data_IF_862982502334
#
_entry.id   IF_862982502334
#
_cell.length_a   1.000
_cell.length_b   1.000
_cell.length_c   1.000
_cell.angle_alpha   90.00
_cell.angle_beta   90.00
_cell.angle_gamma   90.00
#
_symmetry.space_group_name_H-M   'P 1'
#
loop_
_entity.id
_entity.type
_entity.pdbx_description
1 polymer ?
#
# COMPACT_ATOMS: atom_id res chain seq x y z
N UNK A 1 -5.28 -21.36 -3.85
CA UNK A 1 -3.98 -20.84 -4.41
C UNK A 1 -4.09 -19.44 -4.74
N UNK A 2 -5.28 -19.16 -5.36
CA UNK A 2 -5.74 -17.76 -5.77
C UNK A 2 -5.40 -16.44 -4.69
N UNK A 3 -5.76 -16.85 -3.80
CA UNK A 3 -5.60 -15.97 -1.89
C UNK A 3 -4.42 -15.53 -2.23
N UNK A 4 -3.35 -16.78 -2.16
CA UNK A 4 -1.74 -15.88 -1.86
C UNK A 4 -1.43 -15.19 -3.00
N UNK A 5 -1.42 -15.33 -4.14
CA UNK A 5 -1.08 -15.00 -5.52
C UNK A 5 -1.56 -13.42 -5.39
N UNK A 6 -3.14 -13.40 -5.22
CA UNK A 6 -3.76 -11.73 -4.65
C UNK A 6 -2.91 -11.01 -3.60
N UNK A 7 -2.78 -11.77 -2.66
CA UNK A 7 -2.16 -10.69 -1.53
C UNK A 7 -0.68 -10.50 -1.63
N UNK A 8 -0.09 -11.45 -2.61
CA UNK A 8 1.15 -10.67 -2.84
C UNK A 8 1.49 -9.61 -3.67
N UNK A 9 0.61 -9.92 -4.68
CA UNK A 9 0.51 -8.69 -5.45
C UNK A 9 0.03 -7.18 -4.92
N UNK A 10 -0.96 -7.37 -3.97
CA UNK A 10 -1.40 -6.20 -3.27
C UNK A 10 -0.28 -5.85 -2.39
N UNK A 11 0.58 -6.72 -1.46
CA UNK A 11 2.09 -6.43 -1.02
C UNK A 11 2.69 -6.11 -2.10
N UNK A 12 3.08 -6.15 -3.02
CA UNK A 12 4.25 -5.82 -3.99
C UNK A 12 3.99 -4.42 -4.50
N UNK A 13 2.53 -3.87 -4.87
CA UNK A 13 2.27 -2.69 -4.73
C UNK A 13 2.03 -1.61 -4.30
N UNK A 14 1.83 -2.21 -2.58
CA UNK A 14 1.79 -1.63 -1.38
C UNK A 14 3.49 -0.85 -1.20
N UNK A 15 4.17 -1.87 -1.49
CA UNK A 15 5.57 -2.17 -1.40
C UNK A 15 5.93 -0.54 -2.27
N UNK A 16 5.69 -0.60 -3.69
CA UNK A 16 5.76 0.13 -4.92
C UNK A 16 5.50 1.75 -4.26
N UNK A 17 4.09 1.87 -4.05
CA UNK A 17 3.16 3.12 -3.50
C UNK A 17 4.10 3.61 -2.33
N UNK A 18 4.39 2.93 -0.90
CA UNK A 18 5.57 3.27 -0.08
C UNK A 18 6.89 4.07 -0.70
N UNK A 19 7.44 3.00 -1.50
CA UNK A 19 8.98 3.66 -2.00
C UNK A 19 8.91 4.78 -3.01
N UNK A 20 7.54 5.11 -3.35
CA UNK A 20 7.18 6.33 -4.29
C UNK A 20 7.09 7.40 -3.20
N UNK A 21 6.20 7.71 -2.19
CA UNK A 21 5.98 8.47 -1.16
C UNK A 21 7.27 8.54 -0.61
N UNK A 22 7.88 7.65 0.14
CA UNK A 22 9.43 7.96 0.93
C UNK A 22 10.29 8.78 0.22
N UNK A 23 10.47 8.18 -1.13
CA UNK A 23 11.67 9.07 -2.05
C UNK A 23 11.19 10.23 -2.24
N UNK A 24 9.61 10.63 -2.44
CA UNK A 24 9.09 11.96 -2.99
C UNK A 24 9.22 12.76 -1.43
N UNK A 25 8.86 12.58 0.16
CA UNK A 25 8.52 13.37 0.98
C UNK A 25 9.87 13.19 2.01
N UNK A 26 10.97 12.14 2.26
CA UNK A 26 11.64 11.97 3.18
C UNK A 26 13.25 11.52 1.97
N UNK A 27 12.88 11.95 1.03
CA UNK A 27 13.80 11.82 0.32
C UNK A 27 15.29 11.03 -0.07
N UNK A 28 14.96 9.88 0.14
CA UNK A 28 15.21 8.09 0.18
C UNK A 28 15.79 7.96 -1.12
N UNK A 29 16.88 7.44 -0.91
CA UNK A 29 17.53 6.95 -2.09
C UNK A 29 16.74 6.05 -3.03
N UNK A 30 17.17 5.93 -4.46
CA UNK A 30 15.85 4.85 -5.14
C UNK A 30 16.16 3.71 -4.98
N UNK A 31 15.47 2.42 -4.49
CA UNK A 31 15.44 1.49 -3.60
C UNK A 31 15.20 1.37 -2.22
N UNK A 32 15.75 1.83 -1.42
CA UNK A 32 16.07 2.39 -0.08
C UNK A 32 14.54 2.67 0.21
N UNK A 33 14.18 2.31 1.83
CA UNK A 33 12.69 2.65 2.50
C UNK A 33 13.64 3.50 3.74
N UNK A 34 13.03 4.42 4.37
CA UNK A 34 13.11 4.73 5.23
C UNK A 34 12.95 3.57 6.52
N UNK A 35 13.66 4.03 7.55
CA UNK A 35 13.19 2.94 8.59
C UNK A 35 11.19 3.21 8.85
N UNK A 36 10.58 4.33 9.14
CA UNK A 36 9.16 4.63 9.47
C UNK A 36 9.16 3.53 8.11
N UNK A 37 9.04 4.30 6.84
CA UNK A 37 8.17 3.33 5.67
C UNK A 37 8.37 1.94 5.75
N UNK A 38 9.46 1.80 6.00
CA UNK A 38 10.00 -0.22 6.23
C UNK A 38 9.36 -0.41 7.20
N UNK A 39 8.88 -0.36 8.09
CA UNK A 39 7.99 -0.40 9.38
C UNK A 39 6.59 -0.52 9.32
N UNK A 40 6.00 0.27 8.45
CA UNK A 40 4.90 0.46 7.86
C UNK A 40 4.41 -0.32 6.94
N UNK A 41 5.20 -0.69 5.73
CA UNK A 41 5.27 -1.95 4.62
C UNK A 41 5.38 -3.36 5.69
N UNK A 42 6.46 -3.73 6.63
CA UNK A 42 5.85 -4.69 7.38
C UNK A 42 4.64 -4.90 8.15
N UNK A 43 4.53 -4.25 9.29
CA UNK A 43 2.96 -3.68 9.57
C UNK A 43 1.53 -3.96 8.64
N UNK A 44 1.68 -3.53 7.17
CA UNK A 44 0.62 -3.68 6.26
C UNK A 44 0.56 -5.30 5.88
N UNK A 45 2.15 -5.71 5.82
CA UNK A 45 2.62 -7.00 5.27
C UNK A 45 1.47 -8.09 6.15
N UNK A 46 2.03 -7.93 7.20
CA UNK A 46 2.18 -8.78 8.77
C UNK A 46 0.30 -9.02 8.73
N UNK A 47 -0.42 -7.61 8.95
CA UNK A 47 -2.05 -7.27 8.82
C UNK A 47 -2.19 -8.60 7.95
N UNK A 48 -1.74 -8.11 6.66
CA UNK A 48 -2.46 -8.56 5.19
C UNK A 48 -2.36 -10.33 5.60
N UNK A 49 -1.22 -10.53 5.78
CA UNK A 49 -1.13 -12.42 6.32
C UNK A 49 -1.65 -12.65 7.16
N UNK A 50 -1.85 -12.48 8.44
CA UNK A 50 -2.91 -12.38 9.62
C UNK A 50 -4.27 -12.46 9.74
N UNK A 51 -5.15 -12.27 8.09
CA UNK A 51 -6.43 -11.95 8.22
C UNK A 51 -7.44 -12.64 8.31
N UNK A 52 -8.02 -12.64 9.47
CA UNK A 52 -9.05 -13.73 9.40
C UNK A 52 -10.09 -14.04 8.53
N UNK A 53 -10.38 -13.23 7.42
CA UNK A 53 -11.55 -13.19 7.00
C UNK A 53 -11.77 -13.98 5.64
N UNK A 54 -12.56 -14.37 4.76
CA UNK A 54 -12.83 -15.49 4.15
C UNK A 54 -13.57 -15.37 3.45
N UNK A 55 -13.96 -15.06 2.47
CA UNK A 55 -12.98 -14.52 1.18
C UNK A 55 -12.65 -13.36 1.51
N UNK A 56 -11.07 -13.43 1.43
CA UNK A 56 -10.26 -11.86 1.86
C UNK A 56 -11.06 -10.58 1.29
N UNK A 57 -11.50 -9.97 2.00
CA UNK A 57 -11.87 -8.80 1.06
C UNK A 57 -10.62 -7.72 1.08
N UNK A 58 -10.42 -6.46 -0.12
CA UNK A 58 -9.60 -5.29 0.06
C UNK A 58 -9.23 -4.72 0.98
N UNK A 59 -8.56 -4.30 1.22
CA UNK A 59 -8.37 -3.87 2.85
C UNK A 59 -9.26 -2.37 2.46
N UNK A 60 -9.99 -1.80 1.36
CA UNK A 60 -10.79 -0.57 1.34
C UNK A 60 -12.07 -1.10 1.55
N UNK A 61 -12.31 -2.16 1.56
CA UNK A 61 -13.78 -2.23 1.90
C UNK A 61 -13.58 -3.62 2.89
N UNK A 62 -13.02 -4.01 3.86
CA UNK A 62 -12.78 -4.77 4.92
C UNK A 62 -13.71 -4.18 6.13
N UNK A 63 -14.90 -4.99 6.59
CA UNK A 63 -15.64 -4.57 7.46
C UNK A 63 -15.01 -4.53 8.57
N UNK A 64 -14.11 -5.12 9.55
CA UNK A 64 -13.28 -5.44 10.44
C UNK A 64 -11.91 -3.88 9.86
N UNK A 65 -11.83 -2.75 10.22
CA UNK A 65 -10.84 -2.09 9.99
C UNK A 65 -9.75 -2.39 11.06
N UNK A 66 -8.57 -3.57 10.38
CA UNK A 66 -7.42 -3.94 11.80
C UNK A 66 -6.32 -3.17 11.72
N UNK A 67 -6.38 -2.12 10.86
CA UNK A 67 -5.24 -0.95 10.82
C UNK A 67 -5.45 -0.08 12.05
N UNK A 68 -4.36 0.50 12.88
CA UNK A 68 -4.82 1.37 13.82
C UNK A 68 -4.87 2.93 13.18
N UNK A 69 -5.76 3.88 13.79
CA UNK A 69 -6.14 5.12 12.97
C UNK A 69 -4.56 5.86 12.41
N UNK A 70 -3.78 5.99 13.08
CA UNK A 70 -2.48 6.49 13.08
C UNK A 70 -2.09 5.91 11.11
N UNK A 71 -1.96 4.53 11.81
CA UNK A 71 -1.00 3.90 10.18
C UNK A 71 -1.99 4.03 9.33
N UNK A 72 -3.72 3.70 9.53
CA UNK A 72 -4.38 3.87 8.27
C UNK A 72 -4.36 5.53 7.51
N UNK A 73 -4.26 6.41 8.23
CA UNK A 73 -4.25 7.67 7.85
C UNK A 73 -3.02 8.08 7.64
N UNK A 74 -1.99 6.72 7.73
CA UNK A 74 -0.53 7.11 6.96
C UNK A 74 -0.15 6.34 5.64
N UNK A 75 -1.04 5.39 5.63
CA UNK A 75 -1.61 4.76 3.96
C UNK A 75 -2.12 5.67 3.17
N UNK A 76 -3.18 5.65 3.83
CA UNK A 76 -4.35 6.85 3.16
C UNK A 76 -3.53 7.92 2.37
N UNK A 77 -2.36 8.54 3.04
CA UNK A 77 -1.15 9.86 2.67
C UNK A 77 -0.75 9.33 1.60
N UNK A 78 -0.44 7.84 1.46
CA UNK A 78 0.97 7.28 1.02
C UNK A 78 0.19 7.15 -0.03
N UNK A 79 -1.40 6.59 -0.15
CA UNK A 79 -2.19 6.26 -1.72
C UNK A 79 -2.16 7.23 -2.44
N UNK A 80 -2.57 8.28 -1.94
CA UNK A 80 -3.03 9.72 -1.98
C UNK A 80 -2.27 10.62 -2.87
N UNK A 81 -0.75 10.55 -2.66
CA UNK A 81 0.54 11.25 -2.90
C UNK A 81 1.03 10.35 -4.13
N UNK A 82 1.34 9.46 -4.36
CA UNK A 82 1.63 8.18 -5.04
C UNK A 82 0.61 7.83 -6.16
N UNK A 83 -0.42 8.18 -6.28
CA UNK A 83 -1.35 7.88 -6.84
C UNK A 83 -1.00 9.29 -7.86
N UNK A 84 -1.42 10.91 -7.01
CA UNK A 84 -1.30 11.65 -7.58
C UNK A 84 0.02 11.84 -8.71
N UNK A 85 1.00 11.25 -8.46
CA UNK A 85 2.63 11.36 -8.70
C UNK A 85 2.74 10.46 -10.10
N UNK A 86 1.93 9.00 -9.65
CA UNK A 86 1.40 8.04 -10.74
C UNK A 86 0.59 8.88 -12.19
N UNK A 87 -0.24 9.60 -11.60
CA UNK A 87 -0.84 10.79 -12.77
C UNK A 87 0.13 11.51 -13.49
N UNK A 88 1.05 12.33 -12.65
CA UNK A 88 1.77 12.87 -13.11
C UNK A 88 2.95 12.55 -14.18
N UNK A 89 2.89 11.64 -13.92
CA UNK A 89 3.66 10.16 -14.93
C UNK A 89 3.24 9.78 -16.30
N UNK A 90 2.11 10.17 -16.54
CA UNK A 90 1.28 9.41 -17.28
C UNK A 90 0.82 8.22 -17.51
N UNK A 91 0.92 7.37 -16.20
CA UNK A 91 0.31 6.05 -15.80
C UNK A 91 -0.46 5.90 -15.51
N UNK A 92 -1.81 6.22 -16.24
CA UNK A 92 -3.27 6.70 -15.78
C UNK A 92 -3.73 5.05 -15.47
N UNK A 93 -3.02 4.28 -16.58
CA UNK A 93 -3.74 2.46 -16.11
C UNK A 93 -3.61 2.09 -14.91
N UNK A 94 -2.56 2.23 -14.11
CA UNK A 94 -2.36 1.70 -12.78
C UNK A 94 -3.29 2.97 -12.31
N UNK A 95 -4.11 3.90 -12.36
CA UNK A 95 -4.87 4.11 -11.25
C UNK A 95 -5.95 3.87 -11.45
N UNK A 96 -6.64 3.63 -12.88
CA UNK A 96 -7.81 3.08 -13.29
C UNK A 96 -8.21 1.76 -12.35
N UNK A 97 -6.74 0.62 -12.80
CA UNK A 97 -7.02 -0.84 -11.98
C UNK A 97 -7.19 -0.97 -10.55
N UNK A 98 -6.78 0.50 -10.14
CA UNK A 98 -6.86 0.11 -8.40
C UNK A 98 -7.73 0.62 -7.58
N UNK A 99 -8.34 2.15 -8.32
CA UNK A 99 -9.59 2.68 -7.88
C UNK A 99 -10.84 2.18 -7.94
N UNK A 100 -11.00 1.87 -9.18
CA UNK A 100 -11.89 1.18 -9.80
C UNK A 100 -12.10 -0.75 -9.40
#
# INVERSE_FOLDING_TARGET
MEDKQKQEKDIRVLATFIGCYCRGKHQSPKGELCPDCAELLRYAEMKRRKCPLHPKPDCKHCPVHCYGKAQRALIRGVMAYSGRRLLLRGRLDLLWHYFF
#
